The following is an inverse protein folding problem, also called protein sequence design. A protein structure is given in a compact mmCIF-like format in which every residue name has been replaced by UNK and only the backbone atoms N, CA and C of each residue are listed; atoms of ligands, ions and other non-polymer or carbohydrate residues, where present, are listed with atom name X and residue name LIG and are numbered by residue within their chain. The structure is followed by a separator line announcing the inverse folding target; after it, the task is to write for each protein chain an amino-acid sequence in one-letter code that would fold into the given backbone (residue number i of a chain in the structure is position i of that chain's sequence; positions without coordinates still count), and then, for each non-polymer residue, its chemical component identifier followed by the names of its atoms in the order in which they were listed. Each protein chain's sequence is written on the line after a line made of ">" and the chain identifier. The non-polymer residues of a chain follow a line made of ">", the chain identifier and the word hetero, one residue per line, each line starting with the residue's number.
data_IF_520632761236
#
_entry.id   IF_520632761236
#
_cell.length_a   1.000
_cell.length_b   1.000
_cell.length_c   1.000
_cell.angle_alpha   90.00
_cell.angle_beta   90.00
_cell.angle_gamma   90.00
#
_symmetry.space_group_name_H-M   'P 1'
#
loop_
_entity.id
_entity.type
_entity.pdbx_description
1 polymer ?
#
# COMPACT_ATOMS: atom_id res chain seq x y z
N UNK A 1 16.49 -40.79 3.80
CA UNK A 1 17.12 -39.94 3.44
C UNK A 1 15.49 -38.86 3.63
N UNK A 2 16.63 -38.16 4.69
CA UNK A 2 14.95 -37.30 5.45
C UNK A 2 14.54 -35.72 4.50
N UNK A 3 13.52 -35.87 3.87
CA UNK A 3 12.67 -35.30 3.50
C UNK A 3 11.78 -34.11 4.61
N UNK A 4 12.95 -33.78 5.98
CA UNK A 4 12.72 -32.80 6.43
C UNK A 4 13.24 -31.41 5.84
N UNK A 5 12.64 -30.88 4.61
CA UNK A 5 13.23 -29.34 4.48
C UNK A 5 11.82 -28.44 5.24
N UNK A 6 13.32 -27.65 6.34
CA UNK A 6 12.81 -26.71 7.09
C UNK A 6 11.44 -25.81 6.66
N UNK A 7 10.24 -26.22 6.76
CA UNK A 7 9.76 -25.50 6.41
C UNK A 7 9.82 -23.87 7.31
N UNK A 8 10.73 -23.36 6.69
CA UNK A 8 10.62 -21.46 7.05
C UNK A 8 9.58 -21.00 6.76
N UNK A 9 8.84 -20.89 8.11
CA UNK A 9 7.18 -19.96 8.00
C UNK A 9 7.66 -18.30 7.12
N UNK A 10 7.23 -18.81 6.44
CA UNK A 10 7.60 -17.23 4.94
C UNK A 10 6.58 -16.73 5.04
N UNK A 11 6.45 -14.98 5.83
CA UNK A 11 5.61 -14.52 6.04
C UNK A 11 5.85 -13.83 4.51
N UNK A 12 4.87 -13.21 4.33
CA UNK A 12 3.94 -12.03 3.41
C UNK A 12 3.16 -10.98 3.38
N UNK A 13 2.64 -10.23 2.75
CA UNK A 13 1.94 -9.42 2.94
C UNK A 13 1.10 -9.62 1.65
N UNK A 14 -0.37 -9.96 1.76
CA UNK A 14 -1.03 -9.79 1.20
C UNK A 14 -1.70 -8.46 1.25
N UNK A 15 -1.82 -7.61 -0.23
CA UNK A 15 -2.61 -6.55 -0.14
C UNK A 15 -4.18 -6.94 -1.48
N UNK A 16 -4.82 -6.24 -0.51
CA UNK A 16 -6.59 -6.45 -1.43
C UNK A 16 -7.40 -5.17 -1.08
N UNK A 17 -7.52 -4.81 -2.48
CA UNK A 17 -8.25 -3.14 -2.61
C UNK A 17 -9.68 -3.40 -3.48
N UNK A 18 -9.93 -2.59 -3.42
CA UNK A 18 -11.47 -2.06 -4.36
C UNK A 18 -11.56 -0.51 -4.54
N UNK A 19 -12.69 -0.36 -5.78
CA UNK A 19 -13.11 1.03 -5.90
C UNK A 19 -14.15 1.03 -5.13
N UNK A 20 -13.92 2.20 -4.39
CA UNK A 20 -15.09 2.90 -3.56
C UNK A 20 -16.84 3.48 -4.18
N UNK A 21 -17.64 3.03 -4.03
CA UNK A 21 -18.67 3.33 -4.61
C UNK A 21 -18.52 3.00 -6.91
N UNK A 22 -17.72 1.79 -7.23
CA UNK A 22 -18.10 1.24 -8.23
C UNK A 22 -19.19 1.41 -9.03
N UNK A 23 -20.10 0.41 -8.64
CA UNK A 23 -21.38 0.19 -8.86
C UNK A 23 -21.96 1.36 -9.76
N UNK A 24 -21.93 3.40 -9.00
CA UNK A 24 -22.45 4.76 -9.19
C UNK A 24 -21.61 4.74 -10.54
N UNK A 25 -20.28 4.36 -11.13
CA UNK A 25 -19.83 4.95 -11.61
C UNK A 25 -19.83 4.13 -13.33
N UNK A 26 -20.39 5.34 -13.88
CA UNK A 26 -20.19 5.18 -15.93
C UNK A 26 -18.72 4.71 -16.42
N UNK A 27 -19.31 3.84 -17.33
CA UNK A 27 -18.11 3.29 -18.47
C UNK A 27 -17.01 2.42 -17.60
N UNK A 28 -17.66 1.31 -16.98
CA UNK A 28 -17.42 0.10 -15.91
C UNK A 28 -16.08 -0.30 -16.73
N UNK A 29 -16.10 -0.14 -18.25
CA UNK A 29 -15.35 -1.73 -18.98
C UNK A 29 -13.76 -0.33 -19.02
N UNK A 30 -14.34 0.97 -19.06
CA UNK A 30 -12.61 1.87 -19.01
C UNK A 30 -11.91 2.09 -17.60
N UNK A 31 -13.10 1.89 -16.52
CA UNK A 31 -12.33 1.94 -15.38
C UNK A 31 -11.68 0.63 -15.26
N UNK A 32 -12.21 -0.42 -15.85
CA UNK A 32 -11.65 -2.10 -15.25
C UNK A 32 -10.44 -1.77 -16.50
N UNK A 33 -9.81 -1.20 -17.54
CA UNK A 33 -8.95 -1.47 -18.29
C UNK A 33 -7.82 -0.56 -17.94
N UNK A 34 -8.43 0.85 -17.21
CA UNK A 34 -7.41 1.75 -16.38
C UNK A 34 -6.77 0.78 -15.31
N UNK A 35 -7.65 0.63 -14.55
CA UNK A 35 -7.19 -0.72 -13.11
C UNK A 35 -6.33 -1.29 -13.58
N UNK A 36 -6.79 -2.16 -14.65
CA UNK A 36 -5.60 -3.13 -14.84
C UNK A 36 -4.74 -2.79 -15.58
N UNK A 37 -4.35 -1.41 -16.31
CA UNK A 37 -3.14 -0.92 -16.75
C UNK A 37 -2.42 -0.05 -15.81
N UNK A 38 -2.96 -0.12 -14.60
CA UNK A 38 -2.12 0.64 -13.68
C UNK A 38 -2.01 -0.84 -12.78
N UNK A 39 -2.80 -1.60 -12.27
CA UNK A 39 -1.68 -2.87 -11.75
C UNK A 39 -0.59 -3.73 -12.48
N UNK A 40 -0.78 -3.44 -14.16
CA UNK A 40 0.54 -4.08 -15.01
C UNK A 40 1.93 -3.44 -14.76
N UNK A 41 1.25 -2.45 -14.80
CA UNK A 41 2.47 -0.78 -14.26
C UNK A 41 3.17 -1.21 -13.19
N UNK A 42 2.56 -1.20 -12.09
CA UNK A 42 2.79 -1.92 -10.57
C UNK A 42 4.05 -3.28 -10.85
N UNK A 43 3.12 -4.25 -11.14
CA UNK A 43 3.73 -5.72 -11.46
C UNK A 43 5.15 -5.52 -11.89
N UNK A 44 5.45 -5.18 -13.41
CA UNK A 44 6.47 -4.78 -14.07
C UNK A 44 7.71 -3.36 -12.98
N UNK A 45 6.94 -2.67 -12.19
CA UNK A 45 8.27 -1.53 -11.52
C UNK A 45 8.42 -2.97 -10.07
N UNK A 46 7.53 -3.18 -9.99
CA UNK A 46 7.49 -3.88 -8.27
C UNK A 46 8.29 -6.03 -8.70
N UNK A 47 8.62 -6.13 -9.48
CA UNK A 47 8.58 -7.32 -10.08
C UNK A 47 9.60 -7.81 -9.17
N UNK A 48 11.02 -7.82 -8.43
CA UNK A 48 11.39 -8.21 -7.06
C UNK A 48 10.91 -8.55 -5.86
N UNK A 49 9.63 -7.26 -5.53
CA UNK A 49 8.80 -7.74 -4.46
C UNK A 49 7.42 -7.97 -4.62
N UNK A 50 7.34 -8.89 -5.52
CA UNK A 50 6.09 -10.01 -5.62
C UNK A 50 6.08 -11.17 -5.41
N UNK A 51 5.67 -11.85 -4.86
CA UNK A 51 5.41 -12.83 -4.78
C UNK A 51 4.46 -13.87 -5.61
N UNK A 52 3.15 -12.93 -5.54
CA UNK A 52 2.34 -12.97 -7.26
C UNK A 52 1.87 -11.56 -6.96
N UNK A 53 1.82 -11.38 -8.50
CA UNK A 53 1.32 -10.76 -9.21
C UNK A 53 -0.03 -10.09 -8.62
N UNK A 54 -0.20 -8.61 -8.98
CA UNK A 54 -1.59 -8.10 -8.71
C UNK A 54 -2.48 -8.41 -9.65
N UNK A 55 -3.55 -9.23 -9.61
CA UNK A 55 -4.32 -9.60 -10.20
C UNK A 55 -5.85 -9.23 -9.94
N UNK A 56 -6.83 -8.35 -10.85
CA UNK A 56 -8.42 -8.25 -10.95
C UNK A 56 -8.67 -9.44 -10.29
N UNK A 57 -9.80 -9.75 -9.31
CA UNK A 57 -10.81 -10.60 -9.03
C UNK A 57 -12.14 -10.76 -9.29
N UNK A 58 -12.82 -10.22 -9.13
CA UNK A 58 -14.32 -9.62 -9.24
C UNK A 58 -14.44 -7.96 -9.82
N UNK A 59 -14.67 -8.11 -10.98
CA UNK A 59 -15.15 -6.50 -11.41
C UNK A 59 -13.90 -5.18 -10.91
N UNK A 60 -14.08 -4.72 -9.65
CA UNK A 60 -13.54 -3.84 -9.12
C UNK A 60 -12.31 -3.84 -8.28
N UNK A 61 -13.10 -5.79 -7.59
CA UNK A 61 -11.41 -5.62 -6.82
C UNK A 61 -10.52 -6.34 -7.33
N UNK A 62 -8.92 -6.27 -6.67
CA UNK A 62 -7.94 -6.72 -6.57
C UNK A 62 -6.96 -7.04 -6.10
N UNK A 63 -6.06 -8.10 -5.70
CA UNK A 63 -5.34 -8.22 -4.57
C UNK A 63 -3.95 -9.11 -5.57
N UNK A 64 -2.63 -8.90 -4.52
CA UNK A 64 -1.68 -9.54 -4.58
C UNK A 64 -0.86 -9.91 -3.70
N UNK A 65 -0.05 -10.68 -3.56
CA UNK A 65 1.25 -10.96 -2.57
C UNK A 65 2.22 -10.67 -3.25
N UNK A 66 3.06 -9.65 -1.92
CA UNK A 66 4.09 -9.42 -1.63
C UNK A 66 4.92 -9.97 -0.63
N UNK A 67 6.62 -9.83 -1.05
CA UNK A 67 7.33 -10.30 -0.57
C UNK A 67 7.60 -9.24 1.30
N UNK A 68 8.48 -9.57 1.86
CA UNK A 68 8.57 -8.83 3.20
C UNK A 68 9.47 -7.99 2.80
N UNK A 69 9.49 -6.76 2.96
CA UNK A 69 10.52 -5.71 2.56
C UNK A 69 10.07 -5.06 1.73
N UNK A 70 9.02 -5.10 0.87
CA UNK A 70 8.08 -4.84 -0.26
C UNK A 70 7.57 -3.04 0.56
N UNK A 71 7.61 -2.21 -0.16
CA UNK A 71 7.81 -0.92 0.22
C UNK A 71 6.21 -0.79 -0.28
N UNK A 72 5.40 -1.19 0.67
CA UNK A 72 3.80 -1.33 0.21
C UNK A 72 3.15 0.25 0.03
N UNK A 73 3.24 0.98 1.26
CA UNK A 73 2.58 2.29 0.88
C UNK A 73 3.08 3.05 -0.57
N UNK A 74 4.52 2.75 -0.70
CA UNK A 74 4.67 3.60 -2.06
C UNK A 74 3.74 3.22 -2.99
N UNK A 75 3.51 1.93 -3.06
CA UNK A 75 2.93 0.80 -4.44
C UNK A 75 1.54 1.53 -4.23
N UNK A 76 1.28 1.87 -3.48
CA UNK A 76 -0.43 2.13 -2.75
C UNK A 76 -0.67 3.70 -3.48
N UNK A 77 0.14 4.32 -2.59
CA UNK A 77 0.49 5.96 -3.40
C UNK A 77 0.23 5.90 -5.15
N UNK A 78 1.05 5.35 -5.24
CA UNK A 78 1.66 5.10 -6.85
C UNK A 78 0.54 4.29 -7.80
N UNK A 79 -0.48 3.93 -7.21
CA UNK A 79 -1.86 3.19 -7.27
C UNK A 79 -2.53 4.34 -7.74
N UNK A 80 -2.84 5.00 -6.54
CA UNK A 80 -3.69 6.06 -6.52
C UNK A 80 -3.28 7.13 -7.33
N UNK A 81 -2.47 7.48 -7.52
CA UNK A 81 -2.19 8.59 -8.37
C UNK A 81 -2.10 8.21 -10.26
N UNK A 82 -2.07 7.18 -10.13
CA UNK A 82 -2.16 6.70 -11.69
C UNK A 82 -3.57 6.54 -11.73
N UNK A 83 -4.57 6.62 -11.02
CA UNK A 83 -5.54 6.45 -10.75
C UNK A 83 -6.48 7.63 -10.08
N UNK A 84 -6.45 8.81 -10.56
CA UNK A 84 -6.98 10.14 -9.68
C UNK A 84 -8.17 10.39 -9.36
N UNK A 85 -8.71 10.29 -10.67
CA UNK A 85 -10.12 9.88 -10.57
C UNK A 85 -11.14 8.62 -9.74
N UNK A 86 -10.30 7.77 -9.50
CA UNK A 86 -11.08 6.64 -8.74
C UNK A 86 -10.62 6.89 -6.88
N UNK A 87 -11.54 6.62 -5.95
CA UNK A 87 -11.50 6.40 -4.73
C UNK A 87 -10.89 4.57 -4.53
N UNK A 88 -10.08 4.66 -4.17
CA UNK A 88 -9.70 3.41 -3.93
C UNK A 88 -9.31 2.80 -2.17
N UNK A 89 -9.85 1.67 -2.09
CA UNK A 89 -9.60 1.14 -1.10
C UNK A 89 -8.68 -0.07 -0.54
N UNK A 90 -7.78 -0.35 0.46
CA UNK A 90 -7.25 -0.88 0.98
C UNK A 90 -7.29 -1.95 2.04
N UNK A 91 -6.82 -3.19 2.09
CA UNK A 91 -6.61 -3.76 3.52
C UNK A 91 -5.43 -4.64 2.85
N UNK A 92 -4.46 -4.69 4.00
CA UNK A 92 -3.31 -4.91 4.11
C UNK A 92 -3.30 -6.27 5.28
N UNK A 93 -2.98 -7.43 4.98
CA UNK A 93 -2.63 -8.26 5.90
C UNK A 93 -1.42 -9.34 5.80
N UNK A 94 -0.49 -9.09 7.17
CA UNK A 94 0.83 -9.57 7.47
C UNK A 94 0.35 -11.22 7.69
N UNK A 95 0.98 -12.30 6.94
CA UNK A 95 1.15 -14.03 7.52
C UNK A 95 1.63 -15.11 7.08
N UNK A 96 1.47 -15.78 6.99
CA UNK A 96 1.79 -17.01 6.20
C UNK A 96 0.93 -16.96 4.68
N UNK A 97 1.36 -18.20 4.00
CA UNK A 97 0.57 -18.71 2.53
C UNK A 97 0.50 -19.82 3.08
N UNK A 98 -0.63 -20.75 3.44
CA UNK A 98 -1.02 -22.35 3.29
C UNK A 98 -1.17 -23.19 1.79
N UNK A 99 -1.06 -22.15 1.09
CA UNK A 99 -1.18 -23.20 -0.81
C UNK A 99 -0.25 -22.66 -1.37
N UNK A 100 -0.24 -23.37 -2.29
CA UNK A 100 0.58 -22.89 -3.67
C UNK A 100 0.65 -21.77 -3.84
N UNK A 101 1.52 -20.79 -4.16
CA UNK A 101 1.95 -19.32 -4.76
C UNK A 101 2.07 -19.48 -6.40
N UNK A 102 1.35 -18.82 -6.97
CA UNK A 102 1.34 -18.99 -8.36
C UNK A 102 1.80 -17.63 -8.94
N UNK A 103 3.19 -17.46 -9.13
CA UNK A 103 3.71 -15.99 -9.31
C UNK A 103 3.04 -15.09 -10.46
N UNK A 104 2.09 -16.04 -11.16
CA UNK A 104 1.64 -14.60 -12.18
C UNK A 104 0.46 -14.46 -11.94
N UNK A 105 -0.19 -15.18 -11.33
CA UNK A 105 -1.62 -14.82 -10.64
C UNK A 105 -1.95 -14.51 -8.98
N UNK A 106 -2.34 -13.85 -8.65
CA UNK A 106 -2.99 -13.77 -6.62
C UNK A 106 -4.09 -14.75 -6.41
N UNK A 107 -4.11 -15.63 -7.65
CA UNK A 107 -6.21 -15.88 -6.94
C UNK A 107 -5.51 -17.72 -7.20
N UNK A 108 -6.55 -17.88 -6.27
CA UNK A 108 -6.21 -19.36 -5.69
C UNK A 108 -4.96 -19.61 -4.60
N UNK A 109 -4.39 -18.64 -3.92
CA UNK A 109 -3.36 -18.59 -3.20
C UNK A 109 -4.14 -18.17 -1.50
N UNK A 110 -4.20 -18.72 -0.36
CA UNK A 110 -4.43 -18.66 0.73
C UNK A 110 -3.98 -19.00 2.02
N UNK A 111 -5.03 -18.17 2.75
CA UNK A 111 -3.60 -18.55 4.14
C UNK A 111 -3.85 -16.91 5.10
N UNK A 112 -3.58 -17.06 6.58
CA UNK A 112 -3.65 -15.86 7.13
C UNK A 112 -3.34 -14.40 6.86
N UNK A 113 -2.42 -14.39 5.70
CA UNK A 113 -1.69 -13.05 5.38
C UNK A 113 -3.48 -12.94 4.31
N UNK A 114 -4.03 -13.29 3.19
CA UNK A 114 -5.32 -13.35 3.39
C UNK A 114 -6.61 -13.09 3.92
N UNK A 115 -6.66 -13.78 4.74
CA UNK A 115 -7.90 -13.93 5.61
C UNK A 115 -7.77 -12.56 6.57
N UNK A 116 -6.11 -11.83 6.91
CA UNK A 116 -6.08 -10.11 7.71
C UNK A 116 -6.20 -9.27 6.48
N UNK A 117 -6.10 -9.42 5.23
CA UNK A 117 -6.06 -8.56 4.55
C UNK A 117 -7.44 -8.27 4.35
N UNK A 118 -8.72 -9.50 4.28
CA UNK A 118 -9.84 -9.01 3.93
C UNK A 118 -10.19 -8.85 5.45
N UNK A 119 -10.38 -9.22 6.44
CA UNK A 119 -10.49 -8.52 7.86
C UNK A 119 -10.25 -7.35 7.58
N UNK A 120 -9.17 -6.69 7.18
CA UNK A 120 -8.51 -5.13 7.45
C UNK A 120 -9.55 -3.88 6.36
N UNK A 121 -10.04 -4.47 5.05
CA UNK A 121 -10.26 -4.10 4.26
C UNK A 121 -11.79 -4.00 4.38
N UNK A 122 -12.58 -4.82 5.34
CA UNK A 122 -13.88 -5.02 5.69
C UNK A 122 -13.80 -3.60 7.55
N UNK A 123 -12.77 -3.38 7.77
CA UNK A 123 -12.59 -2.43 8.76
C UNK A 123 -12.96 -1.03 8.24
N UNK A 124 -12.04 -1.09 6.90
CA UNK A 124 -11.85 0.15 6.18
C UNK A 124 -13.60 0.71 5.98
N UNK A 125 -14.35 -0.56 5.33
CA UNK A 125 -15.96 -0.57 5.24
C UNK A 125 -16.56 0.07 6.25
N UNK A 126 -16.97 -0.32 7.55
CA UNK A 126 -17.17 -0.29 8.90
C UNK A 126 -16.39 1.33 9.68
N UNK A 127 -15.32 1.32 9.69
CA UNK A 127 -14.68 2.70 10.15
C UNK A 127 -14.03 3.86 9.34
N UNK A 128 -14.74 4.59 8.78
CA UNK A 128 -13.88 5.15 7.54
C UNK A 128 -13.98 6.55 8.18
N UNK A 129 -14.00 6.75 9.56
CA UNK A 129 -13.19 7.83 9.71
C UNK A 129 -13.55 9.27 9.10
N UNK A 130 -15.13 9.72 8.82
CA UNK A 130 -15.29 10.47 7.85
C UNK A 130 -15.11 10.54 6.64
N UNK A 131 -14.91 9.26 6.12
CA UNK A 131 -14.77 9.35 4.56
C UNK A 131 -13.43 9.30 4.42
N UNK A 132 -11.92 9.32 5.40
CA UNK A 132 -10.93 9.94 4.96
C UNK A 132 -10.45 8.84 5.04
N UNK A 133 -10.37 7.80 5.94
CA UNK A 133 -9.18 6.35 5.96
C UNK A 133 -9.85 5.48 4.99
N UNK A 134 -8.62 5.26 3.86
CA UNK A 134 -8.77 3.96 2.94
C UNK A 134 -8.09 3.45 3.14
N UNK A 135 -7.10 3.22 3.98
CA UNK A 135 -5.92 1.75 4.09
C UNK A 135 -5.82 1.49 5.60
N UNK A 136 -6.65 0.26 5.46
CA UNK A 136 -6.32 -0.48 7.38
C UNK A 136 -5.13 -2.12 7.22
N UNK A 137 -4.78 -2.31 8.58
CA UNK A 137 -3.52 -2.71 8.07
C UNK A 137 -3.98 -4.44 9.21
N UNK A 138 -4.26 -5.45 9.21
CA UNK A 138 -3.99 -6.16 10.55
C UNK A 138 -2.84 -7.45 10.09
N UNK A 139 -2.04 -7.42 11.60
CA UNK A 139 -0.34 -8.09 11.23
C UNK A 139 -0.96 -9.68 12.18
N UNK A 140 -1.80 -9.43 12.85
CA UNK A 140 -2.87 -10.36 13.50
C UNK A 140 -2.08 -10.52 15.22
N UNK A 141 -1.55 -8.94 15.62
CA UNK A 141 -1.11 -8.50 16.92
C UNK A 141 -1.85 -7.53 17.31
N UNK A 142 -2.52 -7.54 18.14
CA UNK A 142 -4.19 -6.82 18.27
C UNK A 142 -3.53 -4.90 18.78
N UNK A 143 -2.07 -5.55 19.90
CA UNK A 143 -2.16 -3.83 20.12
C UNK A 143 -1.28 -2.65 19.71
N UNK A 144 -0.33 -3.59 18.83
CA UNK A 144 0.20 -3.41 17.38
C UNK A 144 -0.58 -2.88 16.78
N UNK A 145 -1.23 -3.57 15.89
CA UNK A 145 -2.32 -2.75 15.00
C UNK A 145 -2.97 -1.86 15.20
N UNK A 146 -3.51 -1.50 16.72
CA UNK A 146 -4.04 -0.51 17.03
C UNK A 146 -3.37 0.95 16.44
N UNK A 147 -2.35 0.83 17.24
CA UNK A 147 -1.08 1.99 17.04
C UNK A 147 -0.57 2.00 15.68
N UNK A 148 -0.57 0.87 14.84
CA UNK A 148 -0.33 1.67 13.55
C UNK A 148 -1.46 1.76 12.36
N UNK A 149 -2.79 0.99 13.29
CA UNK A 149 -3.78 1.78 12.17
C UNK A 149 -4.28 3.44 12.59
N UNK A 150 -3.78 3.75 13.30
CA UNK A 150 -4.01 5.07 13.93
C UNK A 150 -2.91 6.15 13.45
N UNK A 151 -1.87 6.10 13.25
CA UNK A 151 -0.57 6.17 12.46
C UNK A 151 -1.08 6.71 11.28
N UNK A 152 -1.78 5.39 10.83
CA UNK A 152 -2.07 5.11 8.78
C UNK A 152 -2.85 6.16 9.13
N UNK A 153 -4.67 6.44 9.83
CA UNK A 153 -5.34 7.21 9.66
C UNK A 153 -4.73 8.33 9.84
N UNK A 154 -3.74 9.04 10.55
CA UNK A 154 -4.12 10.39 11.10
C UNK A 154 -2.49 10.76 9.71
N UNK A 155 -2.05 9.51 8.71
CA UNK A 155 -1.47 10.13 7.90
C UNK A 155 -2.12 10.07 6.65
N UNK A 156 -3.81 9.29 6.28
CA UNK A 156 -4.73 9.87 5.37
C UNK A 156 -5.34 10.77 5.31
N UNK A 157 -5.58 11.29 6.81
CA UNK A 157 -6.20 12.62 7.17
C UNK A 157 -4.99 13.67 6.45
N UNK A 158 -3.91 13.77 6.69
CA UNK A 158 -2.88 14.93 6.07
C UNK A 158 -2.77 14.45 4.75
N UNK A 159 -3.02 13.48 4.10
CA UNK A 159 -3.23 13.33 2.55
C UNK A 159 -4.59 14.01 2.05
N UNK A 160 -5.91 13.57 2.24
CA UNK A 160 -6.89 14.22 2.57
C UNK A 160 -7.17 15.62 2.48
N UNK A 161 -6.40 16.32 3.26
CA UNK A 161 -6.33 18.05 3.27
C UNK A 161 -5.89 18.10 2.07
N UNK A 162 -5.00 17.51 1.32
CA UNK A 162 -4.22 18.08 -0.03
C UNK A 162 -5.05 18.87 -0.99
N UNK A 163 -4.25 20.13 -1.40
CA UNK A 163 -5.05 20.68 -2.80
C UNK A 163 -4.15 20.24 -3.96
N UNK A 164 -5.02 20.44 -5.31
CA UNK A 164 -4.26 20.02 -5.60
C UNK A 164 -2.63 20.01 -6.49
N UNK A 165 -2.24 21.50 -5.95
CA UNK A 165 -0.75 21.56 -6.25
C UNK A 165 0.03 21.09 -5.10
N UNK A 166 -0.35 20.77 -3.99
CA UNK A 166 0.25 20.22 -3.00
C UNK A 166 0.32 18.34 -3.92
N UNK A 167 -0.89 18.17 -4.34
CA UNK A 167 -0.90 16.99 -4.96
C UNK A 167 0.01 16.28 -6.12
N UNK A 168 -0.04 17.39 -6.69
CA UNK A 168 0.82 18.13 -7.49
C UNK A 168 2.67 17.71 -7.55
N UNK A 169 3.13 18.61 -6.09
CA UNK A 169 4.05 18.33 -5.81
C UNK A 169 4.22 16.97 -5.07
N UNK A 170 3.47 16.23 -4.76
CA UNK A 170 3.69 14.77 -3.98
C UNK A 170 3.94 13.79 -5.18
N UNK A 171 3.07 13.88 -6.16
CA UNK A 171 3.18 13.71 -7.77
C UNK A 171 4.55 13.73 -8.15
N UNK A 172 5.16 14.89 -8.28
CA UNK A 172 6.52 15.28 -8.87
C UNK A 172 7.79 14.70 -8.08
N UNK A 173 7.53 14.38 -6.19
CA UNK A 173 8.46 13.96 -5.17
C UNK A 173 8.70 12.03 -6.04
N UNK A 174 7.33 11.68 -6.23
CA UNK A 174 7.54 10.37 -6.86
C UNK A 174 8.20 9.95 -8.54
N UNK A 175 7.72 10.58 -8.60
CA UNK A 175 8.21 10.76 -10.28
C UNK A 175 9.65 11.24 -10.40
N UNK A 176 10.24 11.77 -9.54
CA UNK A 176 11.26 11.63 -9.52
C UNK A 176 12.46 11.14 -8.48
N UNK A 177 11.56 9.43 -8.33
CA UNK A 177 12.24 8.91 -7.51
C UNK A 177 12.92 8.43 -6.20
N UNK A 178 11.53 9.38 -5.20
CA UNK A 178 11.33 9.74 -4.10
C UNK A 178 10.28 9.40 -3.18
N UNK A 179 10.39 8.28 -1.78
CA UNK A 179 9.76 7.92 -1.01
C UNK A 179 10.13 8.38 -0.04
N UNK A 180 10.88 9.62 0.39
CA UNK A 180 11.27 9.72 1.96
C UNK A 180 11.51 11.14 1.91
N UNK A 181 10.78 11.40 3.56
CA UNK A 181 11.51 12.74 3.50
C UNK A 181 12.84 13.53 3.21
N UNK A 182 13.58 12.87 2.66
CA UNK A 182 14.98 13.89 3.02
C UNK A 182 15.30 13.94 1.40
N UNK A 183 14.71 14.47 0.56
CA UNK A 183 15.11 14.78 -0.89
C UNK A 183 15.93 16.15 -1.63
N UNK A 184 16.24 15.74 -2.80
CA UNK A 184 16.83 17.24 -3.32
C UNK A 184 15.39 17.74 -3.78
N UNK A 185 15.42 19.15 -2.83
CA UNK A 185 14.26 20.01 -2.64
C UNK A 185 14.91 20.81 -3.61
N UNK A 186 15.69 21.07 -4.40
CA UNK A 186 15.51 22.36 -5.38
C UNK A 186 15.79 21.63 -6.64
N UNK A 187 15.69 20.25 -6.82
CA UNK A 187 14.97 19.38 -8.05
C UNK A 187 13.91 19.23 -8.41
N UNK A 188 13.41 19.37 -6.99
CA UNK A 188 11.84 19.30 -7.08
C UNK A 188 11.22 20.29 -7.26
N UNK A 189 11.98 21.70 -6.56
CA UNK A 189 11.41 22.88 -7.35
C UNK A 189 11.03 23.07 -8.37
N UNK A 190 12.38 22.71 -9.13
CA UNK A 190 12.86 23.41 -10.70
C UNK A 190 11.81 22.13 -11.52
N UNK A 191 11.55 21.15 -11.11
CA UNK A 191 11.05 20.56 -12.03
C UNK A 191 9.35 21.08 -11.85
N UNK A 192 8.70 21.40 -10.83
CA UNK A 192 7.61 22.30 -10.82
C UNK A 192 7.63 23.74 -11.30
N UNK A 193 8.60 24.56 -11.46
CA UNK A 193 9.14 25.56 -11.88
C UNK A 193 8.60 26.33 -10.99
N UNK A 194 9.20 26.27 -9.37
CA UNK A 194 8.81 26.92 -8.25
C UNK A 194 10.49 27.64 -7.75
N UNK A 195 10.56 28.75 -7.36
CA UNK A 195 11.41 29.59 -6.27
C UNK A 195 11.35 28.57 -5.30
N UNK A 196 12.84 28.55 -4.56
CA UNK A 196 12.79 27.82 -3.12
C UNK A 196 11.48 28.35 -2.08
N UNK A 197 11.54 29.14 -1.88
CA UNK A 197 10.52 30.22 -1.08
C UNK A 197 9.30 29.72 -1.39
N UNK A 198 8.55 29.75 -2.83
CA UNK A 198 7.24 29.34 -2.61
C UNK A 198 7.31 27.29 -2.23
N UNK A 199 8.50 26.86 -3.20
CA UNK A 199 8.36 25.30 -2.63
C UNK A 199 8.42 25.04 -1.09
N UNK A 200 9.21 26.29 -0.38
CA UNK A 200 9.19 25.81 0.83
C UNK A 200 8.49 26.10 1.73
N UNK A 201 7.34 26.69 1.43
CA UNK A 201 5.97 26.94 2.00
C UNK A 201 4.78 25.72 1.43
N UNK A 202 5.14 25.65 0.23
CA UNK A 202 4.27 24.67 -0.29
C UNK A 202 4.36 23.48 0.57
N UNK A 203 5.60 22.94 0.59
CA UNK A 203 6.21 21.78 1.56
C UNK A 203 5.45 22.39 3.07
N UNK A 204 6.26 23.32 3.84
CA UNK A 204 5.68 23.70 5.48
C UNK A 204 4.17 23.30 5.31
N UNK A 205 2.88 23.66 4.41
CA UNK A 205 1.80 23.64 4.77
C UNK A 205 0.57 22.41 4.32
N UNK A 206 1.51 21.60 3.91
CA UNK A 206 1.09 20.18 2.78
C UNK A 206 1.41 19.18 4.13
N UNK A 207 2.40 18.94 4.44
CA UNK A 207 2.87 18.14 5.69
C UNK A 207 3.54 16.84 4.81
N UNK A 208 3.67 16.94 3.57
CA UNK A 208 4.06 15.69 2.72
C UNK A 208 5.55 15.48 3.94
N UNK A 209 6.36 15.85 3.91
CA UNK A 209 7.69 15.17 4.51
C UNK A 209 7.01 14.82 5.85
N UNK A 210 6.40 14.63 6.83
CA UNK A 210 5.78 14.31 7.98
C UNK A 210 4.90 13.07 7.31
N UNK A 211 4.09 13.04 6.32
CA UNK A 211 3.42 12.40 5.70
C UNK A 211 4.65 11.02 5.09
N UNK A 212 5.34 11.34 4.47
CA UNK A 212 6.70 10.58 4.14
C UNK A 212 7.33 9.51 5.10
N UNK A 213 7.61 10.02 6.37
CA UNK A 213 8.06 9.73 7.41
C UNK A 213 7.32 8.57 7.97
N UNK A 214 5.64 9.02 7.77
CA UNK A 214 4.92 7.90 9.06
C UNK A 214 4.89 6.74 8.28
N UNK A 215 4.96 7.09 6.47
CA UNK A 215 4.59 6.07 5.73
C UNK A 215 5.63 4.96 5.83
N UNK A 216 7.09 5.51 6.01
CA UNK A 216 8.34 5.06 6.00
C UNK A 216 8.66 3.80 7.55
N UNK A 217 8.19 4.55 8.45
CA UNK A 217 8.09 4.19 9.82
C UNK A 217 6.93 2.91 9.87
N UNK A 218 5.98 3.40 9.13
CA UNK A 218 5.05 2.22 9.05
C UNK A 218 5.45 1.09 8.30
N UNK A 219 6.34 1.24 7.38
CA UNK A 219 6.65 0.36 6.56
C UNK A 219 7.81 -0.59 7.11
N UNK A 220 8.71 -0.04 7.63
CA UNK A 220 9.82 -0.46 8.63
C UNK A 220 9.03 -1.83 9.95
N UNK A 221 7.82 -0.93 10.83
CA UNK A 221 7.53 -1.74 11.79
C UNK A 221 6.75 -2.59 10.76
N UNK A 222 6.00 -3.03 9.94
CA UNK A 222 5.29 -3.82 9.98
C UNK A 222 6.47 -5.15 8.92
N UNK A 223 7.62 -5.08 8.67
CA UNK A 223 8.81 -5.93 8.11
C UNK A 223 9.25 -6.38 9.88
N UNK A 224 9.40 -5.27 10.73
CA UNK A 224 9.80 -5.89 11.96
C UNK A 224 9.10 -6.67 12.33
N UNK A 225 7.92 -6.67 12.49
CA UNK A 225 6.48 -7.76 13.27
C UNK A 225 6.60 -9.14 12.02
N UNK A 226 7.31 -8.50 10.86
CA UNK A 226 7.07 -10.24 10.11
C UNK A 226 8.36 -10.82 10.41
N UNK A 227 9.53 -10.43 10.33
CA UNK A 227 10.83 -10.94 10.64
C UNK A 227 10.41 -11.58 12.13
N UNK A 228 10.16 -11.16 13.45
CA UNK A 228 9.65 -11.26 14.28
C UNK A 228 9.04 -12.70 14.32
N UNK A 229 7.97 -12.42 13.49
CA UNK A 229 6.94 -13.59 13.46
C UNK A 229 8.02 -14.76 12.96
N UNK A 230 8.86 -14.41 11.75
CA UNK A 230 9.18 -15.85 11.35
C UNK A 230 10.33 -16.39 12.06
N UNK A 231 10.77 -15.83 12.93
CA UNK A 231 11.57 -16.25 14.54
C UNK A 231 10.98 -16.86 15.28
N UNK A 232 10.05 -16.49 15.62
CA UNK A 232 8.86 -16.86 16.67
C UNK A 232 8.59 -18.75 16.37
N UNK A 233 7.96 -18.55 15.34
CA UNK A 233 7.55 -20.08 15.17
C UNK A 233 8.71 -21.55 14.37
N UNK A 234 10.31 -20.53 14.74
CA UNK A 234 11.17 -22.05 15.04
C UNK A 234 11.43 -22.42 16.25
N UNK A 235 10.77 -21.70 17.36
CA UNK A 235 10.57 -22.33 18.85
C UNK A 235 9.22 -22.84 19.52
N UNK A 236 8.48 -23.14 18.73
CA UNK A 236 7.21 -23.62 19.14
C UNK A 236 7.53 -25.22 18.46
#
# INVERSE_FOLDING_TARGET
>A
MDLREEATMNQYYALIGDIIESRSLANRAKIQEALSQALNGLNERYQGHLASCFSLTLGDEFQGLLKVGAPIFQMIDELRLALPDLNLRFGLGLGEILTSINPAVSLGADGPAYWRAREAIQQVHQQHHYETVHVYLVTGQEDQDAILNHSLALSEFVRSSWIQSQMETFRTILDLGYYQSRFDQKRVATALGLSSSAFAKRMKSSGIKLYLDVKNDLNQAIEDLARQAAQGGEKA
#
